data_IF_535985935033
#
_entry.id   IF_535985935033
#
_cell.length_a   1.000
_cell.length_b   1.000
_cell.length_c   1.000
_cell.angle_alpha   90.00
_cell.angle_beta   90.00
_cell.angle_gamma   90.00
#
_symmetry.space_group_name_H-M   'P 1'
#
loop_
_entity.id
_entity.type
_entity.pdbx_description
1 polymer ?
#
# COMPACT_ATOMS: atom_id res chain seq x y z
N UNK A 1 1.23 -22.47 -3.04
CA UNK A 1 1.07 -21.37 -2.08
C UNK A 1 0.80 -22.26 -0.62
N UNK A 2 1.33 -21.99 0.54
CA UNK A 2 1.15 -22.12 1.78
C UNK A 2 0.56 -21.30 2.84
N UNK A 3 -0.16 -21.54 3.45
CA UNK A 3 -0.89 -21.06 4.29
C UNK A 3 0.18 -20.48 5.33
N UNK A 4 1.54 -20.97 5.67
CA UNK A 4 2.08 -20.62 6.79
C UNK A 4 3.38 -19.43 6.23
N UNK A 5 3.79 -18.67 7.11
CA UNK A 5 3.67 -18.29 8.32
C UNK A 5 2.83 -18.11 8.98
N UNK A 6 1.58 -17.19 7.99
CA UNK A 6 0.46 -16.78 8.29
C UNK A 6 -0.46 -17.19 9.57
N UNK A 7 -0.28 -18.30 9.36
CA UNK A 7 -1.62 -19.10 10.13
C UNK A 7 -0.65 -19.32 11.68
N UNK A 8 0.47 -19.21 11.85
CA UNK A 8 1.21 -19.94 12.97
C UNK A 8 0.94 -18.05 13.63
N UNK A 9 1.36 -17.19 12.87
CA UNK A 9 1.76 -15.65 12.75
C UNK A 9 0.05 -14.92 13.99
N UNK A 10 -1.10 -15.58 13.33
CA UNK A 10 -2.21 -15.28 13.60
C UNK A 10 -2.10 -15.95 14.86
N UNK A 11 -2.13 -17.11 14.92
CA UNK A 11 -2.58 -17.85 16.43
C UNK A 11 -1.66 -17.38 17.68
N UNK A 12 -0.38 -17.61 17.37
CA UNK A 12 0.60 -17.62 18.34
C UNK A 12 1.42 -16.24 18.87
N UNK A 13 0.91 -15.38 17.60
CA UNK A 13 2.05 -14.14 16.95
C UNK A 13 3.53 -14.09 16.51
N UNK A 14 3.84 -12.91 15.58
CA UNK A 14 4.86 -12.85 14.98
C UNK A 14 5.93 -13.21 15.63
N UNK A 15 6.09 -13.32 17.31
CA UNK A 15 7.85 -13.73 17.73
C UNK A 15 7.50 -14.89 18.89
N UNK A 16 7.10 -15.79 17.81
CA UNK A 16 6.25 -16.98 18.85
C UNK A 16 7.51 -18.70 18.67
N UNK A 17 7.68 -19.15 18.91
CA UNK A 17 8.40 -20.66 18.92
C UNK A 17 7.52 -21.19 17.41
N UNK A 18 6.66 -21.21 17.49
CA UNK A 18 5.87 -22.16 16.29
C UNK A 18 5.46 -20.98 14.91
N UNK A 19 5.96 -19.75 15.14
CA UNK A 19 6.64 -19.21 13.79
C UNK A 19 7.29 -19.24 13.31
N UNK A 20 8.65 -19.90 14.65
CA UNK A 20 10.09 -20.14 14.12
C UNK A 20 9.73 -22.13 13.57
N UNK A 21 9.04 -22.73 14.05
CA UNK A 21 9.08 -23.81 13.51
C UNK A 21 8.00 -24.02 11.64
N UNK A 22 7.09 -23.13 12.24
CA UNK A 22 6.33 -22.28 10.24
C UNK A 22 7.16 -22.20 9.26
N UNK A 23 8.56 -21.57 10.14
CA UNK A 23 9.18 -20.94 9.46
C UNK A 23 10.07 -22.53 8.38
N UNK A 24 10.77 -22.79 9.74
CA UNK A 24 11.41 -24.05 9.14
C UNK A 24 10.98 -25.06 8.20
N UNK A 25 9.76 -25.51 8.70
CA UNK A 25 8.93 -26.23 7.71
C UNK A 25 8.90 -25.42 6.45
N UNK A 26 8.28 -24.49 5.83
CA UNK A 26 8.28 -24.03 4.95
C UNK A 26 10.17 -23.60 4.21
N UNK A 27 10.70 -23.40 4.76
CA UNK A 27 12.15 -23.49 4.18
C UNK A 27 12.29 -24.64 3.72
N UNK A 28 11.94 -26.07 4.58
CA UNK A 28 11.95 -27.41 3.97
C UNK A 28 11.27 -27.74 2.89
N UNK A 29 10.18 -27.15 2.87
CA UNK A 29 9.64 -27.10 1.82
C UNK A 29 9.98 -26.76 0.38
N UNK A 30 10.54 -25.52 0.14
CA UNK A 30 11.42 -24.52 -0.73
C UNK A 30 12.50 -26.05 -0.94
N UNK A 31 13.48 -26.40 0.05
CA UNK A 31 14.39 -27.33 -0.23
C UNK A 31 14.02 -28.51 -0.74
N UNK A 32 12.90 -29.18 -0.96
CA UNK A 32 11.85 -30.31 -1.06
C UNK A 32 11.72 -29.84 -2.87
N UNK A 33 11.30 -28.29 -3.35
CA UNK A 33 10.57 -27.56 -4.73
C UNK A 33 12.70 -27.91 -5.47
N UNK A 34 13.17 -27.49 -4.49
CA UNK A 34 14.95 -27.19 -5.51
C UNK A 34 15.75 -28.40 -5.15
N UNK A 35 15.39 -29.59 -4.94
CA UNK A 35 16.05 -30.69 -4.68
C UNK A 35 15.09 -31.88 -5.75
N UNK A 36 13.47 -31.30 -6.19
CA UNK A 36 12.88 -32.27 -6.83
C UNK A 36 13.17 -31.93 -8.62
N UNK A 37 13.83 -30.01 -8.58
CA UNK A 37 14.11 -29.30 -9.95
C UNK A 37 15.61 -29.74 -10.08
N UNK A 38 16.32 -30.15 -8.93
CA UNK A 38 17.95 -30.63 -9.13
C UNK A 38 18.16 -31.66 -9.85
N UNK A 39 16.84 -33.14 -9.46
CA UNK A 39 16.86 -34.88 -10.20
C UNK A 39 16.73 -34.23 -11.40
N UNK A 40 15.84 -33.34 -11.63
CA UNK A 40 15.54 -33.24 -13.23
C UNK A 40 15.64 -32.47 -14.36
N UNK A 41 16.86 -31.74 -13.47
CA UNK A 41 18.08 -30.86 -14.06
C UNK A 41 17.48 -29.76 -14.26
N UNK A 42 16.13 -29.13 -13.93
CA UNK A 42 15.71 -27.74 -14.02
C UNK A 42 16.22 -26.90 -13.25
N UNK A 43 16.58 -26.92 -11.91
CA UNK A 43 17.22 -25.89 -10.94
C UNK A 43 18.33 -24.53 -11.65
N UNK A 44 18.47 -24.91 -13.09
CA UNK A 44 19.01 -23.98 -13.47
C UNK A 44 18.18 -23.75 -15.14
N UNK A 45 17.03 -23.73 -15.04
CA UNK A 45 16.18 -23.68 -16.46
C UNK A 45 15.15 -22.67 -16.37
N UNK A 46 14.72 -23.21 -14.33
CA UNK A 46 13.40 -22.72 -13.84
C UNK A 46 13.77 -20.74 -13.21
N UNK A 47 13.08 -19.99 -13.72
CA UNK A 47 12.59 -18.78 -12.74
C UNK A 47 11.65 -19.09 -11.70
N UNK A 48 12.25 -18.52 -10.59
CA UNK A 48 11.45 -19.06 -9.00
C UNK A 48 11.32 -17.94 -8.66
N UNK A 49 10.08 -17.06 -8.43
CA UNK A 49 9.65 -16.29 -7.19
C UNK A 49 9.48 -16.55 -6.24
N UNK A 50 10.05 -15.89 -4.82
CA UNK A 50 9.32 -16.61 -3.49
C UNK A 50 9.21 -15.17 -3.30
N UNK A 51 7.87 -14.93 -3.00
CA UNK A 51 7.15 -14.10 -2.15
C UNK A 51 6.48 -14.23 -0.96
N UNK A 52 5.88 -13.12 -0.37
CA UNK A 52 4.88 -13.08 0.52
C UNK A 52 3.66 -11.94 0.06
N UNK A 53 2.62 -11.82 0.41
CA UNK A 53 1.16 -10.79 0.32
C UNK A 53 1.86 -9.52 1.44
N UNK A 54 2.10 -9.76 2.67
CA UNK A 54 2.27 -9.21 3.45
C UNK A 54 2.88 -9.30 4.69
N UNK A 55 3.09 -8.88 5.77
CA UNK A 55 3.75 -9.02 6.73
C UNK A 55 2.79 -9.30 8.31
N UNK A 56 3.08 -9.79 9.27
CA UNK A 56 2.37 -9.71 10.48
C UNK A 56 2.62 -8.84 11.83
N UNK A 57 1.57 -8.30 12.41
CA UNK A 57 2.13 -7.66 14.03
C UNK A 57 1.08 -8.35 14.80
N UNK A 58 1.95 -8.04 16.36
CA UNK A 58 1.58 -8.63 17.37
C UNK A 58 0.06 -7.84 17.69
N UNK A 59 -1.13 -8.64 18.14
CA UNK A 59 -2.16 -8.05 18.62
C UNK A 59 -1.76 -8.06 20.18
N UNK A 60 -2.93 -6.86 20.66
CA UNK A 60 -3.32 -6.99 22.07
C UNK A 60 -4.58 -6.42 22.30
N UNK A 61 -5.09 -6.61 23.40
CA UNK A 61 -5.90 -6.29 24.16
C UNK A 61 -6.36 -4.98 24.15
N UNK A 62 -5.07 -4.26 24.75
CA UNK A 62 -4.89 -3.21 25.29
C UNK A 62 -4.84 -2.05 24.11
N UNK A 63 -4.96 -2.87 22.91
CA UNK A 63 -4.05 -1.57 21.30
C UNK A 63 -5.32 -1.99 20.60
N UNK A 64 -6.75 -1.79 21.09
CA UNK A 64 -8.05 -1.71 20.49
C UNK A 64 -8.88 -0.50 20.78
N UNK A 65 -9.12 0.56 19.58
CA UNK A 65 -10.14 1.35 19.88
C UNK A 65 -11.38 0.82 19.82
N UNK A 66 -12.45 1.20 20.55
CA UNK A 66 -14.24 1.01 20.40
C UNK A 66 -14.48 2.42 19.63
N UNK A 67 -15.26 1.92 18.67
CA UNK A 67 -16.19 3.04 18.26
C UNK A 67 -17.18 3.81 19.11
N UNK A 68 -17.91 2.41 19.57
CA UNK A 68 -19.09 2.48 20.63
C UNK A 68 -18.59 3.91 22.09
N UNK A 69 -16.95 3.91 22.27
CA UNK A 69 -16.94 4.90 22.92
C UNK A 69 -17.16 6.37 22.25
N UNK A 70 -17.46 6.34 21.30
CA UNK A 70 -17.10 7.95 20.70
C UNK A 70 -18.24 8.40 20.08
N UNK A 71 -19.25 7.01 19.60
CA UNK A 71 -20.28 7.09 19.32
C UNK A 71 -21.51 6.85 20.20
N UNK A 72 -22.59 7.95 20.60
CA UNK A 72 -23.87 7.37 21.78
C UNK A 72 -24.76 6.31 21.06
N UNK A 73 -24.96 6.26 19.28
CA UNK A 73 -25.78 5.28 18.94
C UNK A 73 -25.29 4.38 18.04
N UNK A 74 -24.72 3.45 17.92
CA UNK A 74 -24.16 2.67 17.44
C UNK A 74 -25.02 1.48 16.49
N UNK A 75 -26.08 1.39 16.88
CA UNK A 75 -27.32 0.43 16.28
C UNK A 75 -26.89 1.03 14.90
N UNK A 76 -26.84 2.09 13.86
CA UNK A 76 -27.28 2.03 12.95
C UNK A 76 -25.99 2.17 12.35
N UNK A 77 -24.57 1.56 12.64
CA UNK A 77 -23.22 1.54 11.84
C UNK A 77 -23.17 0.08 11.77
N UNK A 78 -22.33 -0.48 10.91
CA UNK A 78 -21.32 -2.07 11.08
C UNK A 78 -20.30 -1.11 10.57
N UNK A 79 -19.03 -2.11 11.81
CA UNK A 79 -17.99 -1.45 11.80
C UNK A 79 -17.08 -2.56 10.85
N UNK A 80 -16.61 -2.90 10.08
CA UNK A 80 -15.43 -3.76 9.64
C UNK A 80 -14.22 -3.11 10.62
N UNK A 81 -13.92 -4.69 11.29
CA UNK A 81 -13.12 -4.11 12.53
C UNK A 81 -11.34 -4.52 11.78
N UNK A 82 -10.56 -4.07 12.54
CA UNK A 82 -9.46 -4.55 12.03
C UNK A 82 -8.10 -3.06 12.02
N UNK A 83 -7.06 -3.14 11.63
CA UNK A 83 -6.08 -2.32 11.60
C UNK A 83 -6.98 -0.87 10.63
N UNK A 84 -7.42 -1.83 9.30
CA UNK A 84 -8.03 -0.98 7.80
C UNK A 84 -9.30 -0.58 8.45
N UNK A 85 -9.68 -0.71 9.43
CA UNK A 85 -11.45 -0.92 9.66
C UNK A 85 -11.89 0.10 8.59
N UNK A 86 -13.14 0.45 8.85
CA UNK A 86 -14.27 1.07 7.65
C UNK A 86 -15.53 0.87 8.54
N UNK A 87 -16.09 1.93 8.02
CA UNK A 87 -17.72 2.23 9.21
C UNK A 87 -18.27 2.50 7.66
N UNK A 88 -19.65 1.83 8.03
CA UNK A 88 -21.04 2.17 7.40
C UNK A 88 -22.31 2.09 7.91
N UNK A 89 -23.36 2.80 7.45
CA UNK A 89 -24.68 2.63 7.71
C UNK A 89 -25.01 1.42 7.88
N UNK A 90 -25.54 1.29 8.39
CA UNK A 90 -26.66 -0.33 8.11
C UNK A 90 -27.94 -0.55 7.05
N UNK A 91 -28.58 0.47 7.06
CA UNK A 91 -29.41 0.68 5.51
C UNK A 91 -28.80 1.38 4.63
N UNK A 92 -28.52 1.14 3.71
CA UNK A 92 -27.74 1.28 2.95
C UNK A 92 -28.87 1.17 1.24
N UNK A 93 -28.80 2.39 0.34
CA UNK A 93 -28.20 3.39 0.05
C UNK A 93 -28.90 4.35 0.91
N UNK A 94 -29.99 3.95 1.71
CA UNK A 94 -30.96 5.23 2.55
C UNK A 94 -30.10 6.16 3.74
N UNK A 95 -29.41 5.88 4.10
CA UNK A 95 -28.50 6.07 4.99
C UNK A 95 -26.84 6.76 4.66
N UNK A 96 -26.71 8.04 4.83
CA UNK A 96 -25.44 8.66 4.28
C UNK A 96 -24.52 8.79 5.43
N UNK A 97 -23.20 8.26 4.92
CA UNK A 97 -21.91 8.21 6.08
C UNK A 97 -21.34 9.47 6.25
N UNK A 98 -21.28 10.36 7.20
CA UNK A 98 -20.43 11.66 8.03
C UNK A 98 -19.61 11.19 9.05
N UNK A 99 -18.49 11.92 8.60
CA UNK A 99 -17.24 12.20 9.65
C UNK A 99 -16.94 12.56 10.57
N UNK A 100 -18.08 13.63 10.30
CA UNK A 100 -17.90 14.88 11.83
C UNK A 100 -18.53 14.11 13.09
N UNK A 101 -18.72 13.23 13.09
CA UNK A 101 -18.90 12.79 14.49
C UNK A 101 -18.09 11.81 15.11
N UNK A 102 -17.25 11.53 14.66
CA UNK A 102 -15.69 10.68 15.48
C UNK A 102 -14.51 11.77 15.25
N UNK A 103 -14.33 11.93 16.31
CA UNK A 103 -13.65 12.95 17.20
C UNK A 103 -12.09 12.27 17.00
N UNK A 104 -10.97 12.91 16.57
CA UNK A 104 -9.63 12.94 15.99
C UNK A 104 -9.19 12.48 17.79
N UNK A 105 -8.99 11.05 17.76
CA UNK A 105 -8.01 11.24 18.72
C UNK A 105 -6.62 10.70 18.02
N UNK A 106 -5.32 10.69 18.66
CA UNK A 106 -3.98 10.14 18.08
C UNK A 106 -3.88 8.89 18.17
N UNK A 107 -4.72 8.37 18.21
CA UNK A 107 -4.65 6.67 17.86
C UNK A 107 -5.35 5.89 16.41
N UNK A 108 -6.82 6.53 16.16
CA UNK A 108 -7.61 6.42 15.63
C UNK A 108 -7.97 7.96 14.82
N UNK A 109 -7.54 7.57 13.78
CA UNK A 109 -8.00 9.25 12.24
C UNK A 109 -9.25 8.71 11.72
N UNK A 110 -10.15 9.24 11.94
CA UNK A 110 -11.02 9.04 10.69
C UNK A 110 -10.73 9.71 9.25
N UNK A 111 -10.87 9.30 8.53
CA UNK A 111 -11.20 9.67 6.92
C UNK A 111 -11.93 9.28 6.15
N UNK A 112 -12.74 10.38 5.38
CA UNK A 112 -13.54 10.11 4.09
C UNK A 112 -12.31 9.45 3.02
N UNK A 113 -13.06 8.45 2.48
CA UNK A 113 -11.72 7.56 1.85
C UNK A 113 -11.34 8.44 0.59
N UNK A 114 -11.94 9.52 0.18
CA UNK A 114 -11.42 10.51 -0.82
C UNK A 114 -9.84 11.48 -0.15
N UNK A 115 -10.28 11.57 0.94
CA UNK A 115 -8.77 12.10 1.85
C UNK A 115 -7.90 11.55 2.13
N UNK A 116 -7.94 10.19 2.09
CA UNK A 116 -6.81 9.10 2.35
C UNK A 116 -5.56 9.49 1.46
N UNK A 117 -4.01 9.00 2.28
CA UNK A 117 -3.11 9.30 1.64
C UNK A 117 -3.27 9.00 0.00
N UNK A 118 -2.89 9.69 -1.02
CA UNK A 118 -3.17 8.82 -2.53
C UNK A 118 -1.88 7.95 -2.55
N UNK A 119 -1.11 7.84 -2.24
CA UNK A 119 0.00 6.69 -2.10
C UNK A 119 -0.95 5.57 -1.89
N UNK A 120 -2.26 5.14 -1.00
CA UNK A 120 -2.86 4.42 -0.45
C UNK A 120 -3.70 3.91 -2.13
N UNK A 121 -3.85 4.44 -2.89
CA UNK A 121 -5.05 4.25 -3.97
C UNK A 121 -6.03 3.63 -3.80
N UNK A 122 -6.53 3.57 -2.36
CA UNK A 122 -7.61 3.08 -1.68
C UNK A 122 -9.10 4.29 -1.72
N UNK A 123 -9.55 4.25 -2.91
CA UNK A 123 -10.71 5.44 -2.77
C UNK A 123 -11.76 5.03 -3.88
N UNK A 124 -11.36 4.34 -5.09
CA UNK A 124 -12.10 4.53 -6.22
C UNK A 124 -12.64 3.15 -6.49
N UNK A 125 -13.56 2.77 -5.71
CA UNK A 125 -14.49 1.49 -5.67
C UNK A 125 -15.27 1.70 -4.61
N UNK A 126 -16.84 1.32 -5.29
CA UNK A 126 -18.41 1.50 -4.56
C UNK A 126 -18.36 0.53 -3.52
N UNK A 127 -17.71 -0.65 -3.17
CA UNK A 127 -17.35 -1.48 -1.84
C UNK A 127 -16.16 -0.73 -0.98
N UNK A 128 -15.19 0.38 -1.16
CA UNK A 128 -15.07 1.13 -0.30
C UNK A 128 -16.16 1.66 0.29
N UNK A 129 -16.23 1.62 1.50
CA UNK A 129 -16.86 2.20 2.39
C UNK A 129 -15.88 4.06 2.64
N UNK A 130 -17.14 4.81 2.81
CA UNK A 130 -16.76 5.95 2.68
C UNK A 130 -15.76 6.49 3.86
N UNK A 131 -16.07 6.27 4.77
CA UNK A 131 -15.28 5.89 6.09
C UNK A 131 -14.57 4.85 6.56
N UNK A 132 -13.78 5.60 6.39
CA UNK A 132 -12.03 4.82 6.82
C UNK A 132 -11.63 5.21 8.26
N UNK A 133 -10.92 4.17 8.90
CA UNK A 133 -10.45 4.55 10.13
C UNK A 133 -9.09 4.19 10.38
N UNK A 134 -8.08 5.38 10.16
CA UNK A 134 -6.56 4.82 9.90
C UNK A 134 -6.41 4.59 11.30
N UNK A 135 -5.18 3.30 11.51
CA UNK A 135 -4.81 3.46 12.75
C UNK A 135 -3.08 3.55 13.19
N UNK A 136 -2.95 4.18 14.29
CA UNK A 136 -1.24 3.84 14.66
C UNK A 136 -0.77 2.72 14.45
N UNK A 137 0.34 2.15 14.19
CA UNK A 137 1.01 0.60 14.20
C UNK A 137 0.83 -0.07 15.55
N UNK A 138 0.40 -1.21 15.52
CA UNK A 138 0.18 -2.15 16.03
C UNK A 138 -1.08 -1.43 16.73
N UNK A 139 -2.04 -1.10 16.41
CA UNK A 139 -3.86 -0.94 16.53
C UNK A 139 -4.43 -1.04 16.01
N UNK A 140 -5.71 -1.59 16.29
CA UNK A 140 -6.95 -1.73 15.69
C UNK A 140 -8.57 -1.34 16.31
N UNK A 141 -9.25 -1.21 15.34
CA UNK A 141 -10.51 -0.78 15.42
C UNK A 141 -11.67 -1.37 15.53
N UNK A 142 -12.61 -1.87 15.94
CA UNK A 142 -14.25 -2.13 16.51
C UNK A 142 -15.22 -1.56 16.73
N UNK A 143 -16.24 -1.49 16.53
CA UNK A 143 -17.67 -1.63 16.93
C UNK A 143 -17.60 -1.14 18.67
N UNK A 144 -17.32 -2.62 19.05
CA UNK A 144 -17.14 -2.51 20.60
C UNK A 144 -16.44 -3.90 21.34
N UNK A 145 -15.52 -3.65 22.34
CA UNK A 145 -14.88 -4.76 23.36
C UNK A 145 -15.38 -6.17 22.42
N UNK A 146 -16.27 -6.75 22.64
CA UNK A 146 -17.07 -8.22 21.15
C UNK A 146 -16.70 -8.24 20.21
N UNK A 147 -16.62 -7.47 19.68
CA UNK A 147 -16.74 -7.27 17.90
C UNK A 147 -14.60 -7.50 17.86
N UNK A 148 -13.95 -7.28 18.65
CA UNK A 148 -12.45 -7.45 17.86
C UNK A 148 -12.32 -8.52 17.91
N UNK A 149 -12.09 -8.96 16.85
CA UNK A 149 -11.51 -10.76 16.18
C UNK A 149 -10.39 -11.25 16.96
N UNK A 150 -9.28 -10.28 16.79
CA UNK A 150 -8.26 -10.79 17.35
C UNK A 150 -7.18 -9.59 18.36
N UNK A 151 -7.59 -10.40 19.65
CA UNK A 151 -6.79 -9.36 20.53
C UNK A 151 -5.34 -9.82 21.51
N UNK A 152 -5.35 -11.34 20.89
CA UNK A 152 -4.32 -11.94 21.10
C UNK A 152 -3.61 -12.66 20.04
N UNK A 153 -2.55 -13.17 19.31
CA UNK A 153 -1.50 -13.84 18.63
C UNK A 153 -1.09 -12.76 17.46
N UNK A 154 -1.77 -12.58 16.11
CA UNK A 154 -1.03 -11.45 15.61
C UNK A 154 -2.16 -11.36 14.62
N UNK A 155 -1.70 -9.49 13.53
CA UNK A 155 -3.12 -9.21 12.38
C UNK A 155 -2.22 -8.92 11.37
N UNK A 156 -2.46 -8.49 10.33
CA UNK A 156 -2.33 -8.15 9.21
C UNK A 156 -3.26 -6.27 8.71
N UNK A 157 -2.85 -5.96 7.64
CA UNK A 157 -3.61 -4.89 7.35
C UNK A 157 -3.52 -3.23 7.71
N UNK A 158 -2.57 -3.04 8.09
CA UNK A 158 -2.16 -2.27 8.32
C UNK A 158 -1.82 -1.25 7.26
N UNK A 159 -1.02 0.20 7.24
CA UNK A 159 -0.82 0.77 7.00
C UNK A 159 0.84 -0.02 6.10
N UNK A 160 1.05 0.26 4.35
CA UNK A 160 1.60 -1.02 3.81
C UNK A 160 2.83 -0.18 3.90
N UNK A 161 3.36 1.42 4.64
CA UNK A 161 4.84 1.08 4.80
C UNK A 161 4.73 0.94 5.87
N UNK A 162 4.50 0.39 7.00
CA UNK A 162 4.51 -0.30 8.47
C UNK A 162 5.67 -1.09 7.92
N UNK A 163 7.01 -1.11 8.93
CA UNK A 163 8.25 -2.53 8.70
C UNK A 163 7.23 -3.81 8.83
N UNK A 164 6.39 -3.70 9.87
CA UNK A 164 5.70 -5.32 9.91
C UNK A 164 5.26 -5.71 9.20
N UNK A 165 4.84 -4.85 8.34
CA UNK A 165 3.51 -5.13 6.94
C UNK A 165 4.26 -5.47 5.52
N UNK A 166 5.81 -5.14 5.50
CA UNK A 166 6.23 -5.25 4.57
C UNK A 166 6.78 -7.09 4.05
N UNK A 167 6.72 -7.52 3.28
CA UNK A 167 6.62 -8.50 2.64
C UNK A 167 7.97 -8.90 1.64
N UNK A 168 8.20 -10.37 1.67
CA UNK A 168 9.37 -10.93 1.17
C UNK A 168 9.37 -11.16 -0.19
N UNK A 169 10.47 -10.76 -0.90
CA UNK A 169 10.55 -11.22 -2.56
C UNK A 169 12.07 -12.09 -2.87
N UNK A 170 12.12 -12.87 -3.16
CA UNK A 170 13.59 -13.71 -3.83
C UNK A 170 13.06 -14.19 -5.11
N UNK A 171 14.28 -13.35 -5.96
CA UNK A 171 14.37 -13.99 -7.29
C UNK A 171 14.84 -14.74 -7.44
N UNK A 172 15.05 -16.06 -8.09
CA UNK A 172 15.98 -17.13 -8.52
C UNK A 172 15.66 -17.49 -9.70
N UNK A 173 16.50 -17.71 -10.76
CA UNK A 173 17.41 -18.27 -12.09
C UNK A 173 17.69 -17.97 -13.17
N UNK A 174 17.59 -18.38 -14.36
CA UNK A 174 18.27 -17.71 -15.34
C UNK A 174 18.04 -16.88 -16.04
N UNK A 175 16.94 -15.96 -15.65
CA UNK A 175 16.18 -14.48 -16.01
C UNK A 175 16.65 -13.62 -14.53
N UNK A 176 16.80 -13.91 -13.85
CA UNK A 176 17.20 -13.30 -12.53
C UNK A 176 19.26 -12.60 -12.44
N UNK A 177 19.26 -11.86 -11.97
CA UNK A 177 20.76 -11.13 -11.73
C UNK A 177 21.00 -12.32 -10.04
N UNK A 178 22.28 -12.88 -10.35
CA UNK A 178 22.94 -13.47 -9.36
C UNK A 178 23.34 -12.53 -8.05
N UNK A 179 23.35 -13.03 -6.81
CA UNK A 179 24.12 -12.47 -5.79
C UNK A 179 24.00 -11.08 -5.66
N UNK A 180 21.94 -10.17 -6.00
CA UNK A 180 21.89 -9.03 -6.38
C UNK A 180 21.23 -8.51 -4.72
N UNK A 181 21.49 -7.91 -4.32
CA UNK A 181 20.56 -6.69 -3.18
C UNK A 181 20.10 -5.73 -3.86
N UNK A 182 18.69 -5.37 -3.60
CA UNK A 182 17.82 -4.47 -4.59
C UNK A 182 17.02 -3.28 -3.58
N UNK A 183 16.92 -2.27 -4.12
CA UNK A 183 16.05 -1.18 -3.08
C UNK A 183 14.56 -2.04 -3.04
N UNK A 184 14.10 -1.54 -1.66
CA UNK A 184 12.31 -2.23 -1.68
C UNK A 184 11.85 -1.08 -3.04
N UNK A 185 10.61 -2.61 -3.58
CA UNK A 185 9.46 -2.16 -4.33
C UNK A 185 8.55 -2.74 -4.07
N UNK A 186 7.14 -2.24 -5.13
CA UNK A 186 5.92 -2.54 -4.85
C UNK A 186 5.36 -4.12 -5.34
N UNK A 187 4.75 -4.45 -5.02
CA UNK A 187 4.52 -5.90 -5.61
C UNK A 187 3.20 -5.87 -6.59
N UNK A 188 2.88 -4.70 -7.14
CA UNK A 188 2.24 -4.33 -8.23
C UNK A 188 3.25 -4.59 -9.41
N UNK A 189 4.70 -4.29 -9.89
CA UNK A 189 5.57 -4.51 -10.29
C UNK A 189 5.82 -5.85 -10.60
N UNK A 190 5.41 -6.41 -10.03
CA UNK A 190 6.04 -8.52 -10.43
C UNK A 190 5.30 -8.55 -11.17
N UNK A 191 3.65 -8.29 -11.63
CA UNK A 191 3.19 -8.61 -12.50
C UNK A 191 3.99 -8.36 -14.12
N UNK A 192 4.40 -7.36 -14.36
CA UNK A 192 5.31 -6.79 -15.20
C UNK A 192 6.52 -7.78 -15.73
N UNK A 193 7.08 -7.59 -14.46
CA UNK A 193 8.50 -8.38 -14.13
C UNK A 193 7.98 -10.32 -14.89
N UNK A 194 7.10 -10.76 -14.26
CA UNK A 194 6.78 -12.31 -14.56
C UNK A 194 6.28 -12.07 -16.20
N UNK A 195 5.65 -11.23 -17.02
CA UNK A 195 5.32 -10.70 -18.27
C UNK A 195 6.69 -11.09 -19.05
N UNK A 196 7.50 -10.15 -18.76
CA UNK A 196 8.86 -10.25 -18.93
C UNK A 196 9.87 -11.49 -19.37
N UNK A 197 9.64 -12.46 -17.58
CA UNK A 197 10.44 -13.46 -17.79
C UNK A 197 9.59 -14.60 -18.39
N UNK A 198 8.08 -14.46 -18.67
CA UNK A 198 7.85 -15.39 -19.68
C UNK A 198 8.01 -14.86 -21.27
N UNK A 199 8.70 -13.32 -21.51
CA UNK A 199 8.62 -12.80 -23.33
C UNK A 199 6.88 -12.89 -23.62
N UNK A 200 5.84 -12.50 -22.71
CA UNK A 200 4.26 -12.04 -23.09
C UNK A 200 4.56 -10.38 -22.68
N UNK A 201 3.53 -10.23 -23.65
CA UNK A 201 3.26 -8.66 -23.52
C UNK A 201 1.98 -8.77 -22.51
N UNK A 202 2.60 -7.52 -21.19
CA UNK A 202 1.84 -7.46 -20.05
C UNK A 202 -0.20 -6.66 -20.32
N UNK A 203 -1.23 -7.08 -20.01
CA UNK A 203 -2.08 -6.05 -20.28
C UNK A 203 -1.84 -4.41 -19.34
N UNK A 204 -2.66 -3.62 -19.24
CA UNK A 204 -2.95 -2.57 -18.62
C UNK A 204 -3.13 -2.64 -17.16
N UNK A 205 -2.18 -2.60 -16.55
CA UNK A 205 -1.62 -2.57 -15.03
C UNK A 205 -1.01 -1.37 -14.33
N UNK A 206 -1.08 -1.04 -13.02
CA UNK A 206 -0.40 0.01 -12.40
C UNK A 206 1.28 0.09 -11.82
N UNK A 207 0.98 -1.19 -12.59
CA UNK A 207 2.93 -1.13 -12.62
C UNK A 207 3.49 -0.07 -13.57
N UNK A 208 4.73 0.26 -13.08
CA UNK A 208 5.71 0.96 -14.33
C UNK A 208 6.54 -0.17 -14.81
N UNK A 209 6.14 -0.55 -15.77
CA UNK A 209 6.95 -1.30 -16.58
C UNK A 209 8.75 -0.97 -17.51
N UNK A 210 9.50 -1.48 -16.79
CA UNK A 210 10.31 -1.32 -16.69
C UNK A 210 11.96 -1.02 -15.31
N UNK A 211 10.56 -0.45 -14.37
CA UNK A 211 11.29 -0.14 -13.42
C UNK A 211 11.97 -1.51 -12.49
N UNK A 212 11.47 -2.47 -12.86
CA UNK A 212 12.47 -4.02 -12.18
C UNK A 212 13.38 -4.65 -13.44
N UNK A 213 13.87 -3.80 -14.15
CA UNK A 213 15.00 -4.37 -15.23
C UNK A 213 16.48 -4.76 -14.43
N UNK A 214 16.90 -3.94 -13.57
CA UNK A 214 17.94 -4.11 -12.62
C UNK A 214 17.67 -5.63 -12.12
N UNK A 215 16.35 -6.13 -11.98
CA UNK A 215 16.50 -7.64 -11.12
C UNK A 215 17.32 -8.41 -12.39
N UNK A 216 16.75 -7.79 -13.74
CA UNK A 216 17.08 -9.02 -15.04
C UNK A 216 18.52 -8.90 -15.46
N UNK A 217 19.08 -10.50 -15.89
CA UNK A 217 20.09 -10.56 -16.45
C UNK A 217 19.70 -9.92 -18.00
N UNK A 218 18.91 -10.30 -18.53
CA UNK A 218 18.56 -9.55 -19.77
C UNK A 218 17.29 -8.96 -20.06
N UNK A 219 17.16 -7.63 -19.88
CA UNK A 219 15.79 -7.12 -19.82
C UNK A 219 15.23 -7.17 -21.27
N UNK A 220 13.89 -7.67 -21.48
CA UNK A 220 13.27 -7.54 -22.46
C UNK A 220 12.67 -6.34 -22.71
N UNK A 221 12.07 -5.93 -22.46
CA UNK A 221 11.56 -4.22 -22.46
C UNK A 221 12.34 -2.88 -21.97
N UNK A 222 12.66 -2.15 -22.68
CA UNK A 222 13.70 -0.84 -22.68
C UNK A 222 12.54 0.46 -22.15
N UNK A 223 12.38 0.77 -21.37
CA UNK A 223 11.46 1.88 -21.24
C UNK A 223 11.61 3.22 -21.58
N UNK A 224 11.30 4.01 -22.36
CA UNK A 224 11.31 5.30 -23.05
C UNK A 224 10.34 6.06 -22.05
N UNK A 225 10.70 7.45 -22.70
CA UNK A 225 10.05 8.96 -21.55
C UNK A 225 8.84 9.14 -22.41
N UNK A 226 7.71 9.24 -21.87
CA UNK A 226 6.21 9.40 -22.42
C UNK A 226 6.97 10.85 -23.90
N UNK A 227 6.45 10.91 -25.07
CA UNK A 227 6.40 12.04 -25.98
C UNK A 227 5.43 13.28 -25.01
N UNK A 228 5.96 13.98 -25.11
CA UNK A 228 5.50 15.59 -24.78
C UNK A 228 3.82 15.47 -25.66
N UNK A 229 2.71 15.87 -24.91
CA UNK A 229 1.16 15.59 -25.86
C UNK A 229 1.46 17.21 -26.20
N UNK A 230 1.54 18.25 -25.57
CA UNK A 230 1.51 19.75 -25.33
C UNK A 230 2.52 21.05 -25.51
N UNK A 231 2.80 21.52 -26.89
CA UNK A 231 4.28 22.56 -26.83
C UNK A 231 3.57 23.68 -25.66
N UNK A 232 5.14 24.01 -25.35
CA UNK A 232 4.99 25.06 -24.32
C UNK A 232 4.32 26.46 -25.25
N UNK A 233 3.38 27.17 -24.68
CA UNK A 233 3.17 28.50 -25.41
C UNK A 233 4.45 29.76 -24.73
N UNK A 234 4.98 30.72 -25.58
CA UNK A 234 5.21 31.54 -25.19
C UNK A 234 4.14 32.40 -24.76
N UNK A 235 4.77 32.92 -23.30
CA UNK A 235 4.04 34.27 -22.38
C UNK A 235 4.63 35.31 -22.92
N UNK A 236 5.26 35.86 -24.07
CA UNK A 236 5.59 37.12 -24.16
C UNK A 236 4.61 38.14 -23.56
N UNK A 237 5.18 39.24 -22.67
CA UNK A 237 5.04 40.36 -22.39
C UNK A 237 4.72 41.14 -23.08
N UNK A 238 3.10 41.42 -23.72
CA UNK A 238 2.83 42.63 -24.43
C UNK A 238 2.82 43.94 -23.81
N UNK A 239 2.63 43.89 -22.47
CA UNK A 239 2.92 45.03 -21.89
C UNK A 239 3.50 45.02 -20.50
N UNK A 240 4.63 46.00 -20.35
CA UNK A 240 5.21 46.24 -18.81
C UNK A 240 4.38 46.41 -17.38
N UNK A 241 2.98 46.85 -17.67
CA UNK A 241 2.06 46.90 -16.35
C UNK A 241 0.71 45.77 -16.90
N UNK A 242 -0.02 45.47 -15.46
CA UNK A 242 -1.47 44.57 -16.04
C UNK A 242 -2.38 45.94 -16.39
N UNK A 243 -2.98 45.07 -17.71
CA UNK A 243 -4.20 45.98 -18.20
C UNK A 243 -5.15 46.18 -16.83
N UNK A 244 -5.00 45.37 -16.07
CA UNK A 244 -6.55 45.48 -14.95
C UNK A 244 -6.03 45.24 -13.51
N UNK A 245 -6.24 46.53 -12.63
CA UNK A 245 -5.88 46.54 -11.43
C UNK A 245 -5.95 45.23 -10.78
N UNK A 246 -6.99 44.53 -10.79
CA UNK A 246 -7.15 43.04 -10.54
C UNK A 246 -7.40 43.06 -8.73
N UNK A 247 -7.72 44.48 -8.69
CA UNK A 247 -7.96 44.81 -7.06
C UNK A 247 -7.36 44.40 -6.28
N UNK A 248 -6.14 44.06 -6.47
CA UNK A 248 -4.88 43.96 -5.82
C UNK A 248 -4.32 45.12 -5.01
N UNK A 249 -3.78 45.54 -3.48
CA UNK A 249 -3.24 46.66 -3.05
C UNK A 249 -1.52 45.77 -2.46
N UNK A 250 -0.84 46.48 -3.28
CA UNK A 250 1.12 46.01 -2.72
C UNK A 250 1.16 47.35 -1.96
N UNK A 251 1.16 46.35 -0.31
CA UNK A 251 1.87 47.84 0.55
C UNK A 251 3.26 48.17 0.58
N UNK A 252 4.22 48.29 -0.85
CA UNK A 252 5.16 48.75 -1.04
C UNK A 252 5.47 48.56 -2.16
N UNK A 253 5.03 49.85 -3.07
CA UNK A 253 5.38 50.06 -4.11
C UNK A 253 6.48 51.67 -4.39
N UNK A 254 7.41 51.61 -4.22
CA UNK A 254 8.52 52.65 -3.91
C UNK A 254 8.01 53.22 -5.33
N UNK A 255 7.72 54.17 -5.33
CA UNK A 255 8.13 54.89 -7.08
C UNK A 255 9.98 55.12 -7.47
N UNK A 256 10.41 54.02 -7.76
CA UNK A 256 11.55 54.46 -8.42
C UNK A 256 11.48 54.40 -9.90
N UNK A 257 11.18 55.83 -10.25
CA UNK A 257 11.45 55.90 -12.02
C UNK A 257 12.60 55.41 -12.55
N UNK A 258 12.72 54.21 -13.16
CA UNK A 258 13.92 54.02 -13.66
C UNK A 258 13.61 54.69 -15.55
N UNK A 259 14.68 55.93 -15.20
CA UNK A 259 14.75 56.44 -16.76
C UNK A 259 15.50 55.49 -17.73
N UNK A 260 15.03 54.87 -18.39
CA UNK A 260 15.70 54.10 -19.51
C UNK A 260 17.04 55.47 -20.17
N UNK A 261 18.08 55.06 -20.50
CA UNK A 261 19.01 55.29 -20.93
C UNK A 261 19.72 54.51 -22.19
#
# INVERSE_FOLDING_TARGET
YLEEPDSSGHHYGPRSLEVIDALKNVDDMVGELMDGLTERNLHHCVNIIIISDHGMEKASCEKAVFVSNYLPHTSDFEVIQGPAARIRPKRLPEDYFSCEFLAHDLTMRPYLKEHLPKRMHFANNIRIERGHLYMKPGWQAALNQNEVKRCSGGFHGSDNIFTNMQGIFIGYGPGFLQNTIVPPFENIEVYNLMCDLLNIRPAPNNGTHGSLNHLLKNPVHHPVHPAQLSHETPCEAAEPAPTYSLHCNCSFQINSSVQLR
#
